data_IF_132318453548
#
_entry.id   IF_132318453548
#
_cell.length_a   1.000
_cell.length_b   1.000
_cell.length_c   1.000
_cell.angle_alpha   90.00
_cell.angle_beta   90.00
_cell.angle_gamma   90.00
#
_symmetry.space_group_name_H-M   'P 1'
#
loop_
_entity.id
_entity.type
_entity.pdbx_description
1 polymer ?
#
# COMPACT_ATOMS: atom_id res chain seq x y z
N UNK A 1 -27.91 -12.49 -3.31
CA UNK A 1 -26.34 -11.98 -4.33
C UNK A 1 -25.77 -11.57 -3.18
N UNK A 2 -24.28 -11.99 -3.13
CA UNK A 2 -23.22 -11.03 -1.72
C UNK A 2 -22.81 -9.87 -2.65
N UNK A 3 -23.35 -8.59 -2.49
CA UNK A 3 -23.05 -7.15 -3.18
C UNK A 3 -21.41 -7.15 -3.31
N UNK A 4 -20.49 -6.93 -4.12
CA UNK A 4 -19.32 -6.24 -3.80
C UNK A 4 -19.91 -4.65 -3.48
N UNK A 5 -19.06 -4.75 -2.38
CA UNK A 5 -19.10 -3.45 -1.85
C UNK A 5 -18.90 -2.16 -2.70
N UNK A 6 -19.51 -1.40 -2.91
CA UNK A 6 -18.95 0.20 -4.44
C UNK A 6 -17.74 0.40 -3.76
N UNK A 7 -16.97 0.77 -2.36
CA UNK A 7 -15.92 0.83 -2.42
C UNK A 7 -14.64 0.00 -2.39
N UNK A 8 -14.76 -0.93 -2.46
CA UNK A 8 -13.90 -2.22 -2.43
C UNK A 8 -13.08 -1.82 -3.65
N UNK A 9 -13.41 -1.61 -5.01
CA UNK A 9 -12.55 -2.02 -5.75
C UNK A 9 -11.78 -0.76 -6.13
N UNK A 10 -12.19 0.62 -5.75
CA UNK A 10 -11.67 1.66 -5.63
C UNK A 10 -10.26 1.76 -4.14
N UNK A 11 -10.65 0.89 -3.19
CA UNK A 11 -9.76 0.44 -2.63
C UNK A 11 -8.32 -0.59 -2.97
N UNK A 12 -8.77 -1.43 -3.97
CA UNK A 12 -7.41 -2.16 -4.56
C UNK A 12 -6.46 -1.12 -5.55
N UNK A 13 -8.02 -0.44 -6.33
CA UNK A 13 -6.95 0.89 -7.27
C UNK A 13 -6.07 1.87 -6.50
N UNK A 14 -6.59 2.02 -5.52
CA UNK A 14 -5.60 3.22 -5.04
C UNK A 14 -4.40 2.53 -4.57
N UNK A 15 -4.76 1.37 -3.63
CA UNK A 15 -3.82 0.40 -2.94
C UNK A 15 -2.76 -0.07 -4.20
N UNK A 16 -3.63 -0.46 -5.37
CA UNK A 16 -2.47 -0.42 -6.43
C UNK A 16 -1.45 0.55 -7.22
N UNK A 17 -2.61 1.52 -7.14
CA UNK A 17 -1.70 3.05 -7.91
C UNK A 17 -0.38 3.45 -6.90
N UNK A 18 -0.60 3.29 -5.34
CA UNK A 18 0.18 3.32 -4.58
C UNK A 18 1.50 2.39 -4.90
N UNK A 19 1.23 1.19 -5.26
CA UNK A 19 2.76 0.44 -4.58
C UNK A 19 2.87 0.54 -6.44
N UNK A 20 2.50 0.56 -7.53
CA UNK A 20 2.71 1.37 -8.87
C UNK A 20 3.87 2.35 -9.34
N UNK A 21 4.01 3.28 -8.24
CA UNK A 21 4.81 4.24 -8.42
C UNK A 21 5.86 3.93 -7.68
N UNK A 22 6.38 2.84 -7.44
CA UNK A 22 7.74 2.50 -7.21
C UNK A 22 8.52 1.44 -8.51
N UNK A 23 7.79 1.99 -9.59
CA UNK A 23 8.14 1.35 -10.69
C UNK A 23 9.74 2.90 -10.86
N UNK A 24 9.43 3.91 -10.36
CA UNK A 24 10.20 4.95 -10.28
C UNK A 24 11.81 4.20 -9.73
N UNK A 25 11.41 3.79 -8.31
CA UNK A 25 12.34 2.90 -7.93
C UNK A 25 13.78 1.85 -8.74
N UNK A 26 13.19 1.25 -10.02
CA UNK A 26 13.25 0.83 -11.23
C UNK A 26 14.36 1.34 -11.86
N UNK A 27 13.82 2.36 -12.08
CA UNK A 27 14.25 3.61 -12.92
C UNK A 27 15.39 4.36 -12.38
N UNK A 28 15.27 4.84 -11.36
CA UNK A 28 15.96 5.79 -10.58
C UNK A 28 16.24 5.80 -9.47
N UNK A 29 17.11 4.74 -8.87
CA UNK A 29 17.35 4.25 -7.37
C UNK A 29 17.65 5.39 -6.86
N UNK A 30 18.66 6.18 -7.16
CA UNK A 30 19.37 7.39 -6.24
C UNK A 30 17.94 8.43 -6.06
N UNK A 31 17.71 9.12 -6.83
CA UNK A 31 16.48 9.99 -7.15
C UNK A 31 15.17 9.14 -6.06
N UNK A 32 14.44 7.80 -6.38
CA UNK A 32 13.41 7.65 -5.47
C UNK A 32 13.84 6.95 -3.80
N UNK A 33 15.20 6.98 -3.88
CA UNK A 33 15.81 7.03 -2.52
C UNK A 33 16.19 8.11 -1.91
N UNK A 34 16.36 8.82 -2.30
CA UNK A 34 16.66 10.44 -1.90
C UNK A 34 15.39 11.35 -1.40
N UNK A 35 14.09 10.79 -2.75
CA UNK A 35 13.28 11.32 -1.77
C UNK A 35 12.36 10.90 -1.01
N UNK A 36 12.28 9.91 -0.83
CA UNK A 36 11.92 8.82 0.24
C UNK A 36 12.58 9.12 1.64
N UNK A 37 13.58 9.01 1.55
CA UNK A 37 14.50 9.11 2.94
C UNK A 37 14.59 10.93 3.09
N UNK A 38 14.75 11.47 2.25
CA UNK A 38 14.27 12.63 2.72
C UNK A 38 12.98 13.54 3.60
N UNK A 39 11.89 12.84 2.34
CA UNK A 39 10.48 13.18 3.46
C UNK A 39 10.58 12.84 4.65
N UNK A 40 11.16 11.45 5.07
CA UNK A 40 11.11 11.16 6.62
C UNK A 40 12.03 11.97 7.15
N UNK A 41 12.53 12.42 6.68
CA UNK A 41 13.88 12.92 7.39
C UNK A 41 12.96 14.27 7.70
N UNK A 42 12.45 15.15 7.16
CA UNK A 42 12.46 16.44 7.04
C UNK A 42 11.12 16.84 7.64
N UNK A 43 10.28 15.73 7.35
CA UNK A 43 8.66 15.51 8.32
C UNK A 43 8.15 16.82 7.96
N UNK A 44 8.09 17.42 6.41
CA UNK A 44 7.22 18.19 6.40
C UNK A 44 5.81 18.24 6.03
N UNK A 45 5.47 19.59 5.54
CA UNK A 45 3.98 19.14 5.45
C UNK A 45 3.19 17.60 4.51
N UNK A 46 4.25 17.68 3.54
CA UNK A 46 3.88 16.27 2.75
C UNK A 46 3.87 14.89 2.88
N UNK A 47 5.05 15.18 4.13
CA UNK A 47 4.95 13.85 4.66
C UNK A 47 3.48 13.33 5.75
N UNK A 48 3.06 14.17 6.39
CA UNK A 48 1.70 14.22 6.89
C UNK A 48 0.50 13.69 6.64
N UNK A 49 0.73 14.69 5.44
CA UNK A 49 -0.40 14.66 3.81
C UNK A 49 -0.19 12.65 3.87
N UNK A 50 1.13 12.29 3.06
CA UNK A 50 1.01 11.09 2.54
C UNK A 50 0.58 10.09 3.96
N UNK A 51 1.29 10.15 5.17
CA UNK A 51 1.14 9.16 6.07
C UNK A 51 -0.26 9.09 6.49
N UNK A 52 -0.65 10.41 6.67
CA UNK A 52 -2.46 10.67 6.93
C UNK A 52 -3.02 9.96 6.06
N UNK A 53 -2.93 10.35 5.01
CA UNK A 53 -3.96 9.70 3.79
C UNK A 53 -3.66 8.33 3.75
N UNK A 54 -2.86 7.67 4.18
CA UNK A 54 -2.28 6.48 4.04
C UNK A 54 -2.81 5.53 5.10
N UNK A 55 -3.13 6.36 6.33
CA UNK A 55 -3.57 6.07 7.61
C UNK A 55 -5.06 5.72 7.58
N UNK A 56 -5.62 6.64 6.85
CA UNK A 56 -6.88 6.78 6.51
C UNK A 56 -7.51 5.61 5.86
N UNK A 57 -6.70 5.52 4.47
CA UNK A 57 -7.10 4.41 3.45
C UNK A 57 -7.06 2.91 4.13
N UNK A 58 -5.70 2.66 5.09
CA UNK A 58 -5.65 1.50 5.78
C UNK A 58 -6.77 1.40 7.26
N UNK A 59 -7.34 2.29 7.88
CA UNK A 59 -7.93 2.07 8.34
C UNK A 59 -9.93 1.85 7.97
N UNK A 60 -9.28 2.55 6.81
CA UNK A 60 -11.36 2.19 6.14
C UNK A 60 -11.15 0.94 5.54
N UNK A 61 -10.12 0.58 5.10
CA UNK A 61 -9.96 -0.72 4.70
C UNK A 61 -10.23 -1.64 5.84
N UNK A 62 -9.80 -1.59 6.98
CA UNK A 62 -9.95 -2.33 8.41
C UNK A 62 -11.21 -2.50 8.64
N UNK A 63 -12.19 -0.95 8.31
CA UNK A 63 -13.78 -1.25 8.98
C UNK A 63 -14.25 -2.06 7.66
N UNK A 64 -14.02 -1.82 6.63
CA UNK A 64 -14.55 -2.43 5.33
C UNK A 64 -14.68 -3.97 5.38
N UNK A 65 -13.19 -4.19 6.09
CA UNK A 65 -13.28 -5.98 6.47
C UNK A 65 -13.99 -6.48 7.71
N UNK A 66 -14.32 -5.83 8.48
CA UNK A 66 -15.07 -5.90 10.08
C UNK A 66 -16.51 -6.23 9.76
N UNK A 67 -17.38 -4.61 8.97
CA UNK A 67 -18.37 -4.65 8.74
C UNK A 67 -18.95 -5.93 7.56
N UNK A 68 -18.44 -6.38 6.49
CA UNK A 68 -18.16 -7.15 5.87
C UNK A 68 -17.59 -9.27 6.07
N UNK A 69 -17.71 -8.65 7.33
CA UNK A 69 -16.94 -10.04 7.85
C UNK A 69 -17.73 -11.11 7.75
N UNK A 70 -19.21 -11.12 7.68
CA UNK A 70 -19.95 -12.27 7.29
C UNK A 70 -20.09 -13.16 5.95
N UNK A 71 -19.52 -12.06 5.11
CA UNK A 71 -19.48 -12.43 3.98
C UNK A 71 -17.19 -13.00 3.35
N UNK A 72 -17.38 -14.17 3.34
CA UNK A 72 -15.88 -14.20 3.12
C UNK A 72 -15.54 -14.54 1.82
N UNK A 73 -14.73 -13.25 1.77
CA UNK A 73 -14.18 -13.41 0.27
C UNK A 73 -12.73 -13.06 0.40
N UNK A 74 -12.00 -13.94 0.16
CA UNK A 74 -10.41 -14.27 -0.39
C UNK A 74 -9.34 -12.51 -0.07
N UNK A 75 -9.75 -11.84 -0.76
CA UNK A 75 -8.99 -10.72 -1.15
C UNK A 75 -9.49 -9.55 -0.04
N UNK A 76 -10.25 -9.82 0.61
CA UNK A 76 -10.55 -9.03 1.87
C UNK A 76 -9.51 -8.79 2.49
N UNK A 77 -8.65 -9.89 3.12
CA UNK A 77 -7.57 -10.29 3.51
C UNK A 77 -6.71 -9.14 3.36
N UNK A 78 -6.20 -8.55 2.34
CA UNK A 78 -5.69 -7.71 1.59
C UNK A 78 -5.98 -6.76 2.59
N UNK A 79 -7.18 -6.08 2.94
CA UNK A 79 -7.54 -5.11 3.99
C UNK A 79 -7.00 -5.46 5.51
N UNK A 80 -6.40 -6.87 5.66
CA UNK A 80 -6.03 -6.71 7.02
C UNK A 80 -4.56 -6.92 6.94
N UNK A 81 -3.81 -7.77 6.19
CA UNK A 81 -2.47 -7.90 5.84
C UNK A 81 -2.02 -7.04 5.51
N UNK A 82 -2.07 -6.24 4.36
CA UNK A 82 -1.78 -5.44 4.02
C UNK A 82 -2.30 -4.24 4.36
N UNK A 83 -2.98 -3.83 4.87
CA UNK A 83 -3.56 -2.34 5.94
C UNK A 83 -2.64 -2.87 7.49
N UNK A 84 -2.79 -3.82 8.04
CA UNK A 84 -2.57 -3.65 9.10
C UNK A 84 -0.68 -3.61 9.31
N UNK A 85 -0.41 -4.33 8.25
CA UNK A 85 1.11 -3.73 8.10
C UNK A 85 1.80 -2.07 7.71
N UNK A 86 0.82 -1.79 7.08
CA UNK A 86 0.99 -0.30 6.83
C UNK A 86 0.63 0.80 7.98
N UNK A 87 -0.10 0.52 8.78
CA UNK A 87 -0.30 0.93 10.26
C UNK A 87 0.60 0.54 11.09
N UNK A 88 0.66 -0.60 11.15
CA UNK A 88 2.58 -0.56 11.84
C UNK A 88 3.94 -0.23 11.35
N UNK A 89 3.99 0.03 10.37
CA UNK A 89 4.91 0.63 9.64
C UNK A 89 5.19 1.88 10.09
N UNK A 90 3.42 2.60 9.90
CA UNK A 90 3.70 4.49 10.38
C UNK A 90 4.10 4.91 11.65
N UNK A 91 2.94 3.38 12.68
CA UNK A 91 3.24 3.37 14.27
C UNK A 91 4.93 2.89 14.13
N UNK A 92 5.24 2.41 13.72
CA UNK A 92 6.81 1.96 13.98
C UNK A 92 7.67 3.27 13.67
N UNK A 93 7.25 4.13 12.20
CA UNK A 93 8.20 5.66 12.07
C UNK A 93 7.67 6.65 12.95
N UNK A 94 6.36 6.60 13.55
CA UNK A 94 5.96 7.72 14.79
C UNK A 94 7.02 7.34 16.10
N UNK A 95 6.58 5.78 16.25
CA UNK A 95 7.71 5.66 17.46
C UNK A 95 9.29 5.90 17.49
N UNK A 96 9.73 6.14 16.68
CA UNK A 96 11.32 5.92 15.93
C UNK A 96 11.99 4.97 16.58
N UNK A 97 10.87 3.51 16.37
CA UNK A 97 11.60 2.62 16.51
C UNK A 97 12.99 2.16 16.03
N UNK A 98 13.94 2.01 16.30
CA UNK A 98 15.57 1.91 16.08
C UNK A 98 15.68 0.18 15.20
N UNK A 99 15.15 -0.61 15.16
CA UNK A 99 15.54 -1.68 14.34
C UNK A 99 14.50 -1.91 13.27
N UNK A 100 13.31 -0.68 13.18
CA UNK A 100 12.65 -0.75 12.27
C UNK A 100 12.83 0.24 11.29
N UNK A 101 14.02 1.44 11.42
CA UNK A 101 14.65 2.81 11.26
C UNK A 101 15.62 1.66 10.31
N UNK A 102 16.89 1.10 11.16
CA UNK A 102 17.58 0.30 10.44
C UNK A 102 17.56 -0.44 9.43
N UNK A 103 15.86 -0.74 9.33
CA UNK A 103 14.94 -1.80 8.16
C UNK A 103 15.02 -0.71 7.06
N UNK A 104 14.42 -0.04 7.37
CA UNK A 104 14.36 0.99 6.61
C UNK A 104 15.33 1.62 5.50
N UNK A 105 16.17 2.38 6.18
CA UNK A 105 17.84 2.45 5.54
C UNK A 105 18.55 1.22 4.88
N UNK A 106 18.19 0.27 5.13
CA UNK A 106 19.17 -1.26 4.36
C UNK A 106 17.85 -1.48 3.10
N UNK A 107 16.56 -0.85 3.38
CA UNK A 107 15.57 -1.15 1.90
C UNK A 107 15.83 -0.08 1.17
N UNK A 108 16.72 1.13 1.54
CA UNK A 108 16.97 1.99 0.43
C UNK A 108 18.14 2.26 0.26
N UNK A 109 19.04 1.25 0.53
CA UNK A 109 19.92 0.84 0.25
C UNK A 109 20.51 0.69 -1.26
N UNK A 110 21.19 1.85 -2.16
CA UNK A 110 20.72 1.71 -3.71
C UNK A 110 21.81 0.71 -4.16
N UNK A 111 22.84 0.03 -3.44
CA UNK A 111 24.03 0.00 -3.91
C UNK A 111 23.76 -2.31 -3.55
N UNK A 112 22.33 -2.44 -2.71
CA UNK A 112 22.38 -3.56 -2.29
C UNK A 112 21.87 -4.57 -3.25
N UNK A 113 22.21 -5.59 -3.30
CA UNK A 113 21.73 -6.91 -4.19
C UNK A 113 20.39 -6.99 -4.29
N UNK A 114 19.73 -6.74 -2.95
CA UNK A 114 18.15 -6.73 -2.81
C UNK A 114 17.27 -5.83 -3.77
N UNK A 115 17.85 -4.88 -4.29
CA UNK A 115 16.99 -3.77 -4.59
C UNK A 115 16.01 -3.96 -5.90
N UNK A 116 16.75 -4.84 -7.09
CA UNK A 116 15.73 -5.10 -8.25
C UNK A 116 14.91 -6.07 -7.91
N UNK A 117 14.91 -7.00 -7.13
CA UNK A 117 13.90 -8.20 -6.08
C UNK A 117 12.63 -7.66 -5.59
N UNK A 118 13.18 -6.62 -4.51
CA UNK A 118 11.99 -5.85 -3.52
C UNK A 118 11.55 -5.18 -3.99
N UNK A 119 11.86 -4.09 -4.93
CA UNK A 119 11.23 -2.80 -5.38
C UNK A 119 10.05 -3.80 -6.63
N UNK A 120 10.35 -4.50 -7.43
CA UNK A 120 9.84 -5.78 -8.14
C UNK A 120 8.47 -6.18 -7.59
N UNK A 121 9.12 -6.97 -6.51
CA UNK A 121 7.57 -7.85 -5.90
C UNK A 121 7.12 -6.47 -5.28
N UNK A 122 7.11 -5.49 -5.00
CA UNK A 122 6.22 -4.93 -5.41
C UNK A 122 5.78 -3.82 -5.73
N UNK A 123 6.03 -3.31 -6.93
CA UNK A 123 5.55 -2.94 -8.23
C UNK A 123 4.55 -4.35 -8.69
N UNK A 124 4.68 -5.16 -8.89
CA UNK A 124 3.98 -6.72 -9.03
C UNK A 124 2.75 -6.77 -7.84
N UNK A 125 3.32 -6.62 -6.44
CA UNK A 125 1.85 -6.53 -5.78
C UNK A 125 0.80 -5.46 -6.44
N UNK A 126 1.52 -4.14 -6.64
CA UNK A 126 0.64 -3.64 -7.01
C UNK A 126 0.00 -3.43 -8.15
N UNK A 127 0.49 -3.91 -9.46
CA UNK A 127 -0.20 -4.23 -10.49
C UNK A 127 -1.16 -5.10 -10.26
N UNK A 128 -1.14 -6.46 -9.67
CA UNK A 128 -2.08 -7.40 -9.16
C UNK A 128 -2.71 -6.75 -8.41
N UNK A 129 -2.69 -5.81 -7.28
CA UNK A 129 -4.23 -5.45 -6.44
C UNK A 129 -4.66 -4.25 -7.35
N UNK A 130 -4.25 -3.33 -8.33
CA UNK A 130 -4.87 -2.64 -9.55
C UNK A 130 -5.83 -3.72 -10.41
N UNK A 131 -5.48 -4.69 -10.90
CA UNK A 131 -5.96 -5.31 -11.45
C UNK A 131 -7.38 -6.23 -11.46
N UNK A 132 -7.33 -6.42 -10.40
CA UNK A 132 -7.98 -6.81 -9.23
C UNK A 132 -8.93 -6.34 -8.79
N UNK A 133 -8.60 -4.61 -8.44
CA UNK A 133 -9.60 -3.72 -8.66
C UNK A 133 -10.34 -3.53 -10.15
N UNK A 134 -10.11 -3.62 -11.11
CA UNK A 134 -10.36 -3.05 -12.11
C UNK A 134 -11.38 -4.49 -12.64
N UNK A 135 -11.11 -5.90 -12.13
CA UNK A 135 -11.74 -6.89 -12.35
C UNK A 135 -13.17 -6.45 -11.36
N UNK A 136 -13.07 -6.49 -10.03
CA UNK A 136 -14.25 -6.41 -9.08
C UNK A 136 -15.09 -4.85 -9.39
N UNK A 137 -14.45 -4.17 -10.06
CA UNK A 137 -15.57 -3.43 -11.18
C UNK A 137 -16.27 -3.42 -12.46
N UNK A 138 -15.69 -4.51 -13.17
CA UNK A 138 -16.07 -5.20 -14.34
C UNK A 138 -17.35 -6.30 -13.88
N UNK A 139 -16.67 -6.83 -12.89
CA UNK A 139 -17.92 -7.91 -12.26
C UNK A 139 -19.11 -7.18 -11.04
N UNK A 140 -19.02 -6.47 -10.71
CA UNK A 140 -19.73 -5.38 -9.90
C UNK A 140 -21.22 -4.93 -10.81
N UNK A 141 -20.23 -4.35 -12.38
CA UNK A 141 -21.00 -3.84 -13.36
C UNK A 141 -21.79 -4.79 -14.30
N UNK A 142 -22.07 -6.25 -14.16
CA UNK A 142 -22.48 -7.38 -14.32
C UNK A 142 -23.53 -8.02 -13.35
N UNK A 143 -23.31 -8.08 -12.38
CA UNK A 143 -24.17 -8.16 -11.31
C UNK A 143 -25.02 -6.64 -10.86
N UNK A 144 -24.97 -5.67 -11.51
CA UNK A 144 -26.28 -4.75 -11.54
C UNK A 144 -27.30 -5.07 -12.27
N UNK A 145 -28.65 -5.52 -12.05
CA UNK A 145 -29.63 -5.54 -13.42
C UNK A 145 -29.49 -4.37 -13.79
#
# INVERSE_FOLDING_TARGET
MSRIHPLEPWFFLLFGAFHLHRVWALADRAGYAAFWMGLLEQKGPLYFLLMGALALLCLWGAALFFRERRQPRWWRWAYVLGGGYVLFDLAAIAAGWPPWRRLLQAMFDIRAPGWVPLWSAFVLLGAGSFALGLWLIRRRRKESP
#
